data_IF_494813896559
#
_entry.id   IF_494813896559
#
_cell.length_a   1.000
_cell.length_b   1.000
_cell.length_c   1.000
_cell.angle_alpha   90.00
_cell.angle_beta   90.00
_cell.angle_gamma   90.00
#
_symmetry.space_group_name_H-M   'P 1'
#
loop_
_entity.id
_entity.type
_entity.pdbx_description
1 polymer ?
#
# COMPACT_ATOMS: atom_id res chain seq x y z
N UNK A 1 39.16 17.56 -14.47
CA UNK A 1 38.40 17.84 -13.14
C UNK A 1 36.96 16.45 -13.16
N UNK A 2 37.21 15.54 -12.73
CA UNK A 2 36.65 14.44 -12.77
C UNK A 2 35.35 14.63 -12.08
N UNK A 3 33.73 14.30 -12.24
CA UNK A 3 32.59 14.19 -11.36
C UNK A 3 32.77 13.21 -10.28
N UNK A 4 32.84 13.82 -8.99
CA UNK A 4 32.64 13.52 -8.05
C UNK A 4 31.27 12.50 -8.15
N UNK A 5 31.91 11.10 -8.40
CA UNK A 5 30.76 9.79 -8.18
C UNK A 5 30.66 9.94 -6.62
N UNK A 6 29.64 10.68 -6.16
CA UNK A 6 28.69 10.41 -4.91
C UNK A 6 27.92 9.39 -4.87
N UNK A 7 28.89 8.33 -4.75
CA UNK A 7 28.12 7.13 -4.23
C UNK A 7 27.16 7.04 -2.67
N UNK A 8 26.15 7.84 -3.09
CA UNK A 8 25.05 7.85 -1.85
C UNK A 8 24.81 6.77 -1.27
N UNK A 9 25.56 6.57 -0.25
CA UNK A 9 25.46 4.90 0.20
C UNK A 9 24.03 4.98 1.08
N UNK A 10 23.30 4.16 0.50
CA UNK A 10 22.06 3.39 1.04
C UNK A 10 22.06 2.85 2.20
N UNK A 11 21.77 3.16 3.43
CA UNK A 11 22.09 2.32 4.54
C UNK A 11 20.43 1.34 4.32
N UNK A 12 20.58 -0.41 4.75
CA UNK A 12 19.55 -1.19 4.99
C UNK A 12 19.61 -1.64 5.94
N UNK A 13 18.36 -1.96 6.20
CA UNK A 13 18.06 -2.53 8.00
C UNK A 13 16.44 -3.33 7.57
N UNK A 14 16.90 -3.95 8.95
CA UNK A 14 15.55 -4.78 8.87
C UNK A 14 14.86 -4.89 10.20
N UNK A 15 13.86 -4.01 10.50
CA UNK A 15 13.24 -3.61 11.58
C UNK A 15 12.54 -4.54 12.63
N UNK A 16 12.73 -5.24 13.65
CA UNK A 16 11.58 -6.37 14.10
C UNK A 16 10.00 -5.44 14.35
N UNK A 17 9.17 -5.96 14.08
CA UNK A 17 7.78 -5.18 14.30
C UNK A 17 7.15 -6.55 15.29
N UNK A 18 6.29 -6.50 16.83
CA UNK A 18 5.25 -7.26 17.02
C UNK A 18 4.22 -6.78 17.70
N UNK A 19 2.98 -6.85 17.40
CA UNK A 19 1.76 -6.54 17.20
C UNK A 19 0.98 -7.11 18.46
N UNK A 20 0.35 -6.61 19.08
CA UNK A 20 -0.09 -6.67 20.79
C UNK A 20 -1.05 -8.06 20.58
N UNK A 21 -0.98 -8.97 19.64
CA UNK A 21 -1.65 -10.28 19.59
C UNK A 21 -1.07 -11.35 19.41
N UNK A 22 0.65 -10.49 19.32
CA UNK A 22 1.57 -12.03 19.09
C UNK A 22 2.02 -12.05 17.86
N UNK A 23 1.29 -11.40 16.84
CA UNK A 23 1.69 -11.53 15.44
C UNK A 23 3.31 -10.88 15.13
N UNK A 24 4.08 -11.10 14.44
CA UNK A 24 5.20 -10.44 14.41
C UNK A 24 5.70 -10.30 12.60
N UNK A 25 6.34 -9.72 12.81
CA UNK A 25 7.40 -9.49 11.30
C UNK A 25 8.17 -8.37 11.05
N UNK A 26 8.83 -8.14 9.75
CA UNK A 26 9.91 -7.03 10.06
C UNK A 26 9.85 -5.58 8.87
N UNK A 27 10.26 -5.07 9.27
CA UNK A 27 9.99 -3.17 8.08
C UNK A 27 11.17 -3.82 7.18
N UNK A 28 11.20 -3.96 6.24
CA UNK A 28 12.45 -4.26 5.20
C UNK A 28 12.33 -2.32 5.11
N UNK A 29 13.61 -1.68 5.43
CA UNK A 29 14.13 -0.48 5.13
C UNK A 29 15.37 -0.12 4.58
N UNK A 30 15.21 1.44 3.32
CA UNK A 30 15.97 2.23 3.00
C UNK A 30 16.04 3.18 3.55
N UNK A 31 17.25 3.94 3.52
CA UNK A 31 17.48 5.18 4.06
C UNK A 31 18.71 5.83 3.69
N UNK A 32 18.59 7.09 3.14
CA UNK A 32 19.77 7.30 2.86
C UNK A 32 21.39 7.55 4.05
N UNK A 33 21.95 7.93 4.02
CA UNK A 33 23.05 7.78 4.90
C UNK A 33 23.19 9.21 5.46
N UNK A 34 22.83 10.35 4.60
CA UNK A 34 22.96 11.56 5.11
C UNK A 34 21.80 11.90 6.53
N UNK A 35 21.18 12.68 6.97
CA UNK A 35 20.41 13.13 8.00
C UNK A 35 18.97 12.88 7.00
N UNK A 36 18.04 12.10 7.95
CA UNK A 36 16.71 11.76 7.28
C UNK A 36 15.37 13.12 8.01
N UNK A 37 15.35 13.84 6.65
CA UNK A 37 13.79 14.50 7.30
C UNK A 37 12.12 13.64 6.73
N UNK A 38 12.67 12.90 5.92
CA UNK A 38 11.21 12.36 4.98
C UNK A 38 11.20 10.99 5.04
N UNK A 39 10.43 10.50 5.57
CA UNK A 39 10.27 9.16 5.86
C UNK A 39 9.15 8.07 5.06
N UNK A 40 8.71 7.56 3.83
CA UNK A 40 7.76 6.77 3.27
C UNK A 40 7.64 5.70 4.03
N UNK A 41 6.76 5.57 4.57
CA UNK A 41 5.96 4.59 5.62
C UNK A 41 4.80 3.65 4.15
N UNK A 42 5.55 2.36 3.90
CA UNK A 42 4.94 1.69 2.44
C UNK A 42 3.98 0.74 2.77
N UNK A 43 3.04 0.22 2.48
CA UNK A 43 2.00 -0.89 2.11
C UNK A 43 1.87 -1.51 0.86
N UNK A 44 2.37 -2.28 1.27
CA UNK A 44 2.46 -3.66 -0.31
C UNK A 44 1.21 -3.77 -0.71
N UNK A 45 0.96 -4.25 -2.24
CA UNK A 45 -0.29 -5.12 -2.81
C UNK A 45 -0.21 -6.47 -2.14
N UNK A 46 -1.84 -6.62 -1.60
CA UNK A 46 -2.41 -7.87 -1.27
C UNK A 46 -1.41 -9.30 -1.93
N UNK A 47 -1.05 -9.83 -1.23
CA UNK A 47 -0.16 -11.26 -1.50
C UNK A 47 1.14 -10.86 -1.90
N UNK A 48 1.97 -9.27 -1.96
CA UNK A 48 2.91 -9.59 -2.15
C UNK A 48 3.95 -9.05 -1.22
N UNK A 49 5.07 -9.80 -0.90
CA UNK A 49 6.10 -9.35 -0.37
C UNK A 49 6.68 -7.96 -0.07
N UNK A 50 7.12 -7.96 1.10
CA UNK A 50 8.05 -6.12 0.96
C UNK A 50 8.98 -6.22 0.19
N UNK A 51 9.79 -7.26 -0.01
CA UNK A 51 10.96 -7.54 -0.89
C UNK A 51 11.15 -7.01 -2.03
N UNK A 52 9.76 -7.13 -2.39
CA UNK A 52 9.23 -6.59 -4.29
C UNK A 52 9.58 -5.06 -4.21
N UNK A 53 9.66 -4.58 -3.31
CA UNK A 53 9.66 -3.09 -3.14
C UNK A 53 11.23 -2.39 -2.55
N UNK A 54 11.74 -2.83 -2.66
CA UNK A 54 13.64 -2.39 -2.40
C UNK A 54 13.80 -2.03 -3.35
N UNK A 55 13.56 -2.01 -4.78
CA UNK A 55 14.07 -1.47 -6.06
C UNK A 55 13.45 0.16 -5.47
N UNK A 56 12.03 0.62 -5.49
CA UNK A 56 11.40 1.40 -5.19
C UNK A 56 12.25 2.05 -4.10
N UNK A 57 12.44 1.38 -2.58
CA UNK A 57 12.91 2.10 -1.30
C UNK A 57 14.55 2.37 -2.12
N UNK A 58 15.20 2.01 -2.52
CA UNK A 58 16.76 2.18 -2.65
C UNK A 58 16.76 3.25 -3.70
N UNK A 59 15.83 3.33 -4.72
CA UNK A 59 15.96 4.64 -5.22
C UNK A 59 15.43 5.99 -5.28
N UNK A 60 13.96 5.85 -3.92
CA UNK A 60 13.57 6.63 -3.20
C UNK A 60 15.18 7.60 -2.21
N UNK A 61 15.70 6.51 -1.23
CA UNK A 61 16.60 6.65 -0.18
C UNK A 61 17.99 7.20 -0.92
N UNK A 62 18.21 7.10 -2.27
CA UNK A 62 19.51 7.84 -3.47
C UNK A 62 18.79 9.17 -3.22
N UNK A 63 17.40 9.46 -3.53
CA UNK A 63 16.96 10.84 -3.42
C UNK A 63 16.81 11.43 -2.17
N UNK A 64 17.17 11.30 -0.87
CA UNK A 64 17.57 11.54 0.68
C UNK A 64 15.92 11.18 1.21
N UNK A 65 15.27 10.31 0.69
CA UNK A 65 13.69 9.84 1.44
C UNK A 65 13.95 8.27 1.97
N UNK A 66 13.68 8.20 3.45
CA UNK A 66 13.81 7.00 3.72
C UNK A 66 12.43 6.69 3.59
N UNK A 67 12.59 4.70 3.74
CA UNK A 67 11.45 3.78 3.43
C UNK A 67 11.12 3.12 4.27
N UNK A 68 10.13 2.75 4.81
CA UNK A 68 9.62 1.78 5.47
C UNK A 68 8.58 0.95 4.82
N UNK A 69 9.50 0.02 4.78
CA UNK A 69 7.98 -1.05 3.88
C UNK A 69 7.46 -1.92 5.16
N UNK A 70 6.35 -2.24 5.05
CA UNK A 70 5.57 -3.27 5.61
C UNK A 70 5.33 -4.36 5.27
N UNK A 71 5.81 -5.29 6.26
CA UNK A 71 5.30 -6.70 5.94
C UNK A 71 4.10 -7.04 6.23
N UNK A 72 3.51 -7.79 5.75
CA UNK A 72 1.89 -8.10 5.94
C UNK A 72 1.65 -9.47 6.61
N UNK A 73 1.06 -9.63 7.73
CA UNK A 73 0.51 -10.23 8.74
C UNK A 73 0.20 -11.49 7.31
N UNK A 74 0.99 -12.59 7.33
CA UNK A 74 0.82 -13.83 6.51
C UNK A 74 1.75 -14.02 5.61
N UNK A 75 2.03 -13.35 5.32
CA UNK A 75 3.42 -13.17 4.27
C UNK A 75 4.89 -13.16 4.52
N UNK A 76 6.16 -13.11 4.08
CA UNK A 76 7.25 -12.68 3.85
C UNK A 76 7.99 -13.40 5.34
N UNK A 77 8.51 -12.37 6.37
CA UNK A 77 9.16 -12.53 7.10
C UNK A 77 7.91 -12.53 8.81
N UNK A 78 6.48 -12.98 8.27
CA UNK A 78 5.46 -13.09 9.18
C UNK A 78 5.67 -14.72 10.25
N UNK A 79 5.68 -14.06 11.59
CA UNK A 79 5.42 -15.75 12.06
C UNK A 79 3.71 -16.25 11.82
N UNK A 80 2.90 -15.36 11.43
CA UNK A 80 1.52 -15.93 10.55
C UNK A 80 1.46 -16.29 9.39
N UNK A 81 0.08 -17.71 9.38
CA UNK A 81 -0.15 -17.96 7.73
C UNK A 81 -1.75 -18.11 8.35
N UNK A 82 -2.27 -17.62 6.96
CA UNK A 82 -3.52 -17.79 6.84
C UNK A 82 -4.46 -19.61 7.05
N UNK A 83 -5.20 -19.88 7.42
CA UNK A 83 -5.36 -20.98 7.58
C UNK A 83 -6.72 -21.18 8.06
N UNK A 84 -7.39 -22.53 8.16
CA UNK A 84 -8.62 -22.66 9.17
C UNK A 84 -8.30 -22.69 10.68
N UNK A 85 -7.21 -22.73 11.06
CA UNK A 85 -7.61 -22.24 12.71
C UNK A 85 -6.83 -21.00 12.81
N UNK A 86 -6.03 -20.07 11.76
CA UNK A 86 -5.65 -18.87 11.90
C UNK A 86 -6.41 -17.82 10.70
N UNK A 87 -7.03 -17.26 11.74
CA UNK A 87 -7.51 -15.70 10.60
C UNK A 87 -7.46 -14.63 11.21
N UNK A 88 -7.48 -13.50 10.25
CA UNK A 88 -7.50 -12.25 10.55
C UNK A 88 -8.38 -11.35 9.57
N UNK A 89 -8.85 -10.04 9.91
CA UNK A 89 -9.45 -9.15 8.87
C UNK A 89 -8.62 -7.65 9.05
N UNK A 90 -9.28 -6.87 8.33
CA UNK A 90 -8.76 -5.27 8.10
C UNK A 90 -8.45 -4.89 9.66
N UNK A 91 -9.42 -4.91 10.49
CA UNK A 91 -9.46 -4.82 11.85
C UNK A 91 -7.81 -5.40 12.47
N UNK A 92 -7.08 -6.39 12.35
CA UNK A 92 -5.77 -6.23 12.78
C UNK A 92 -5.07 -5.81 12.17
N UNK A 93 -5.02 -5.23 10.65
CA UNK A 93 -4.25 -4.77 10.19
C UNK A 93 -3.90 -3.09 10.57
N UNK A 94 -5.46 -2.46 10.49
CA UNK A 94 -5.58 -1.15 10.58
C UNK A 94 -5.08 -0.75 12.24
N UNK A 95 -5.44 -1.93 13.49
CA UNK A 95 -5.49 -1.35 14.72
C UNK A 95 -4.03 -2.15 15.24
N UNK A 96 -3.85 -2.91 14.97
CA UNK A 96 -2.54 -3.87 15.41
C UNK A 96 -1.16 -3.84 14.64
N UNK A 97 -1.44 -3.88 13.31
CA UNK A 97 -0.17 -4.48 12.39
C UNK A 97 0.47 -3.01 12.07
N UNK A 98 -0.42 -2.11 11.32
CA UNK A 98 -0.26 -0.63 11.30
C UNK A 98 0.48 0.10 12.17
N UNK A 99 -0.14 -0.01 13.18
CA UNK A 99 0.25 1.16 14.46
C UNK A 99 1.28 0.47 15.09
N UNK A 100 2.14 -0.79 14.79
CA UNK A 100 3.07 -1.22 15.59
C UNK A 100 4.35 -0.91 14.21
N UNK A 101 3.97 -1.24 13.17
CA UNK A 101 4.99 -0.81 12.01
C UNK A 101 5.29 0.68 12.32
N UNK A 102 4.39 1.68 12.39
CA UNK A 102 4.74 3.24 12.50
C UNK A 102 5.16 3.30 13.15
N UNK A 103 5.07 2.56 14.72
CA UNK A 103 5.54 3.14 16.02
C UNK A 103 7.24 2.53 15.70
N UNK A 104 7.54 1.41 15.27
CA UNK A 104 9.00 1.27 15.13
C UNK A 104 9.37 2.20 14.36
N UNK A 105 8.96 1.99 12.96
CA UNK A 105 9.81 3.71 12.15
C UNK A 105 9.84 4.86 12.72
N UNK A 106 8.70 5.65 13.52
CA UNK A 106 9.12 6.56 14.10
C UNK A 106 9.97 6.53 15.64
N UNK A 107 10.35 5.53 16.00
CA UNK A 107 11.70 5.04 17.16
C UNK A 107 12.47 5.06 16.12
N UNK A 108 13.16 4.55 14.87
CA UNK A 108 14.12 4.76 13.89
C UNK A 108 14.49 6.17 13.32
N UNK A 109 13.65 6.76 13.65
CA UNK A 109 13.55 8.45 12.52
C UNK A 109 12.99 9.31 13.63
N UNK A 110 12.98 9.37 14.65
CA UNK A 110 12.40 10.36 15.55
C UNK A 110 12.25 12.21 14.95
N UNK A 111 11.75 12.35 14.82
CA UNK A 111 11.27 13.95 14.17
C UNK A 111 11.13 14.20 12.55
N UNK A 112 11.59 12.82 12.09
CA UNK A 112 11.09 13.02 10.67
C UNK A 112 9.46 13.28 10.24
N UNK A 113 9.46 13.97 9.28
CA UNK A 113 7.98 14.07 8.42
C UNK A 113 8.02 12.84 7.54
N UNK A 114 6.18 12.36 8.27
CA UNK A 114 6.16 10.85 7.65
C UNK A 114 5.16 11.03 6.59
N UNK A 115 5.26 10.26 5.77
CA UNK A 115 3.93 10.00 4.34
C UNK A 115 3.77 8.60 4.20
N UNK A 116 2.74 8.46 4.05
CA UNK A 116 2.10 7.06 3.95
C UNK A 116 1.47 6.54 2.45
N UNK A 117 1.83 5.85 2.10
CA UNK A 117 1.29 5.04 0.84
C UNK A 117 1.14 3.91 0.44
N UNK A 118 1.16 3.32 -0.52
CA UNK A 118 1.00 1.60 -1.14
C UNK A 118 0.71 1.17 -2.41
N UNK A 119 0.65 0.35 -3.16
CA UNK A 119 0.72 0.00 -4.14
C UNK A 119 -0.87 -1.23 -3.93
N UNK A 120 -2.03 -0.51 -4.29
CA UNK A 120 -3.17 -1.40 -4.74
C UNK A 120 -4.13 -1.54 -3.77
N UNK A 121 -4.41 -2.76 -3.11
CA UNK A 121 -4.83 -3.30 -1.51
C UNK A 121 -4.12 -1.91 -0.05
N UNK A 122 -2.90 -2.32 -1.01
CA UNK A 122 -1.86 -1.33 0.83
C UNK A 122 -2.56 0.26 0.15
N UNK A 123 -2.31 0.89 -0.73
CA UNK A 123 -2.45 2.43 -0.98
C UNK A 123 -4.00 2.39 -0.38
N UNK A 124 -5.04 1.44 -0.13
CA UNK A 124 -6.62 1.98 -0.42
C UNK A 124 -6.26 1.53 1.15
N UNK A 125 -5.47 0.78 1.99
CA UNK A 125 -5.44 0.59 3.25
C UNK A 125 -4.66 2.02 3.88
N UNK A 126 -3.45 2.12 3.60
CA UNK A 126 -2.99 3.83 3.27
C UNK A 126 -3.40 4.60 3.52
N UNK A 127 -4.37 4.88 2.98
CA UNK A 127 -5.70 6.14 2.88
C UNK A 127 -6.72 5.64 3.97
N UNK A 128 -6.88 4.80 3.96
CA UNK A 128 -7.85 4.58 5.33
C UNK A 128 -7.29 5.12 6.82
N UNK A 129 -6.34 4.31 6.50
CA UNK A 129 -5.56 4.67 8.11
C UNK A 129 -5.23 5.64 8.31
N UNK A 130 -4.76 6.20 6.86
CA UNK A 130 -4.12 7.91 7.69
C UNK A 130 -5.83 8.46 7.60
N UNK A 131 -6.49 8.16 6.97
CA UNK A 131 -7.70 9.38 7.71
C UNK A 131 -8.31 8.80 9.19
N UNK A 132 -8.18 8.19 9.39
CA UNK A 132 -8.24 7.79 10.71
C UNK A 132 -7.22 8.12 11.83
N UNK A 133 -5.96 8.67 10.86
CA UNK A 133 -5.26 9.05 12.35
C UNK A 133 -4.25 10.56 10.82
N UNK A 134 -5.34 11.82 11.46
CA UNK A 134 -4.99 12.76 10.33
C UNK A 134 -3.90 13.85 10.30
N UNK A 135 -3.54 13.45 11.78
CA UNK A 135 -2.48 14.14 12.35
C UNK A 135 -0.85 13.36 12.13
N UNK A 136 -0.92 12.32 11.91
CA UNK A 136 0.50 11.52 11.87
C UNK A 136 1.22 11.38 10.50
N UNK A 137 0.66 11.90 9.35
CA UNK A 137 1.29 12.11 7.95
C UNK A 137 0.76 13.39 7.61
N UNK A 138 2.06 13.52 6.30
CA UNK A 138 1.98 14.73 5.47
C UNK A 138 1.47 14.80 4.10
N UNK A 139 0.99 13.42 4.08
CA UNK A 139 0.26 13.45 2.43
C UNK A 139 0.52 11.95 2.23
N UNK A 140 -0.40 11.37 1.15
CA UNK A 140 -0.98 9.92 0.64
C UNK A 140 -0.41 9.88 -0.63
N UNK A 141 0.62 8.94 -0.63
CA UNK A 141 1.15 8.77 -1.97
C UNK A 141 0.64 6.88 -2.60
N UNK A 142 -0.31 7.00 -3.85
CA UNK A 142 -0.89 6.11 -4.23
C UNK A 142 -0.18 5.37 -5.92
N UNK A 143 -0.26 4.05 -5.51
CA UNK A 143 0.50 3.54 -7.22
C UNK A 143 -0.08 2.45 -7.54
N UNK A 144 -0.95 2.26 -8.78
CA UNK A 144 -1.54 1.31 -9.28
C UNK A 144 -2.89 0.82 -8.14
N UNK A 145 -3.46 2.32 -7.42
CA UNK A 145 -4.04 1.94 -6.11
C UNK A 145 -5.37 2.51 -6.93
N UNK A 146 -6.86 1.75 -6.60
CA UNK A 146 -7.99 2.16 -6.74
C UNK A 146 -8.91 1.42 -5.89
N UNK A 147 -10.69 2.16 -5.57
CA UNK A 147 -11.11 1.47 -4.74
C UNK A 147 -11.79 0.15 -5.20
N UNK A 148 -11.91 -0.84 -4.97
CA UNK A 148 -12.59 -2.81 -5.75
C UNK A 148 -13.63 -2.57 -5.89
N UNK A 149 -14.53 -1.36 -5.89
CA UNK A 149 -15.60 -1.59 -6.30
C UNK A 149 -16.44 -1.94 -8.10
N UNK A 150 -17.01 -2.99 -8.19
CA UNK A 150 -17.31 -4.06 -8.97
C UNK A 150 -17.69 -3.22 -10.42
N UNK A 151 -18.81 -2.32 -10.19
CA UNK A 151 -19.49 -1.12 -11.20
C UNK A 151 -18.25 0.13 -11.33
N UNK A 152 -17.09 -0.19 -11.59
CA UNK A 152 -16.19 1.23 -11.69
C UNK A 152 -15.30 -0.22 -12.53
N UNK A 153 -15.45 -1.26 -13.04
CA UNK A 153 -14.67 -2.23 -14.16
C UNK A 153 -15.57 -2.32 -15.27
N UNK A 154 -14.62 -2.62 -16.50
CA UNK A 154 -15.20 -2.91 -17.53
C UNK A 154 -16.50 -4.26 -18.20
N UNK A 155 -15.68 -5.09 -17.26
CA UNK A 155 -16.96 -6.47 -16.94
C UNK A 155 -17.38 -6.29 -15.52
N UNK A 156 -18.09 -5.49 -15.40
CA UNK A 156 -18.54 -5.67 -13.77
C UNK A 156 -19.11 -6.46 -13.30
N UNK A 157 -20.08 -7.14 -13.74
CA UNK A 157 -20.90 -8.43 -13.40
C UNK A 157 -19.56 -9.86 -13.27
N UNK A 158 -18.57 -10.06 -13.51
CA UNK A 158 -17.52 -11.09 -13.84
C UNK A 158 -17.11 -10.36 -12.59
N UNK A 159 -16.77 -9.22 -11.80
CA UNK A 159 -15.97 -8.50 -10.84
C UNK A 159 -16.86 -8.74 -9.70
N UNK A 160 -17.93 -8.63 -9.81
CA UNK A 160 -19.38 -8.49 -8.80
C UNK A 160 -19.13 -9.89 -8.74
N UNK A 161 -19.46 -10.99 -9.10
CA UNK A 161 -19.23 -12.17 -8.97
C UNK A 161 -18.40 -12.57 -7.98
N UNK A 162 -16.68 -12.45 -8.91
CA UNK A 162 -15.98 -12.83 -8.28
C UNK A 162 -15.64 -12.16 -6.78
N UNK A 163 -16.16 -11.20 -6.42
CA UNK A 163 -16.55 -10.48 -4.78
C UNK A 163 -17.65 -11.62 -3.88
N UNK A 164 -18.42 -12.42 -4.54
CA UNK A 164 -19.38 -13.27 -4.05
C UNK A 164 -18.64 -14.42 -4.02
N UNK A 165 -18.11 -15.08 -4.74
CA UNK A 165 -17.55 -16.33 -4.72
C UNK A 165 -16.44 -16.61 -4.09
N UNK A 166 -15.11 -15.76 -4.20
CA UNK A 166 -14.09 -15.10 -3.33
C UNK A 166 -14.00 -15.54 -1.62
N UNK A 167 -15.02 -15.14 -0.94
CA UNK A 167 -15.35 -15.23 0.63
C UNK A 167 -16.00 -16.66 0.40
N UNK A 168 -17.15 -17.18 0.11
CA UNK A 168 -17.44 -18.61 -0.06
C UNK A 168 -16.20 -19.42 -0.06
N UNK A 169 -15.16 -19.42 -1.25
CA UNK A 169 -14.06 -20.34 -1.24
C UNK A 169 -13.56 -20.01 0.03
N UNK A 170 -13.05 -19.19 0.20
CA UNK A 170 -11.97 -18.44 1.72
C UNK A 170 -12.70 -19.69 3.18
N UNK A 171 -14.25 -19.81 2.92
CA UNK A 171 -14.87 -20.13 4.11
C UNK A 171 -14.69 -21.42 4.14
N UNK A 172 -14.93 -22.13 3.11
CA UNK A 172 -14.84 -23.68 2.61
C UNK A 172 -13.10 -24.24 2.68
N UNK A 173 -12.05 -23.62 2.24
CA UNK A 173 -10.98 -23.98 2.49
C UNK A 173 -10.28 -23.57 3.56
N UNK A 174 -10.61 -22.67 4.22
CA UNK A 174 -10.47 -21.96 5.05
C UNK A 174 -9.11 -20.85 5.10
N UNK A 175 -8.93 -20.25 3.88
CA UNK A 175 -8.45 -19.39 3.67
C UNK A 175 -8.59 -18.96 1.92
N UNK A 176 -8.26 -17.74 1.21
CA UNK A 176 -8.41 -17.55 -0.14
C UNK A 176 -6.94 -17.93 -0.82
N UNK A 177 -6.33 -19.31 -1.33
CA UNK A 177 -5.91 -19.78 -1.84
C UNK A 177 -5.34 -19.43 -3.31
N UNK A 178 -4.76 -17.87 -2.92
CA UNK A 178 -4.57 -16.83 -4.17
C UNK A 178 -3.65 -17.40 -4.91
N UNK A 179 -2.92 -18.18 -4.29
CA UNK A 179 -1.50 -18.57 -5.11
C UNK A 179 -1.57 -19.58 -6.17
N UNK A 180 -2.81 -20.34 -5.97
CA UNK A 180 -3.39 -21.16 -6.98
C UNK A 180 -4.40 -21.04 -8.08
N UNK A 181 -5.11 -19.81 -7.92
CA UNK A 181 -5.63 -18.99 -8.60
C UNK A 181 -5.62 -17.98 -9.07
N UNK A 182 -3.93 -17.60 -9.28
CA UNK A 182 -3.42 -16.56 -9.77
C UNK A 182 -3.62 -15.05 -9.28
N UNK A 183 -4.21 -14.93 -7.77
CA UNK A 183 -5.20 -13.94 -7.77
C UNK A 183 -4.34 -13.93 -6.23
N UNK A 184 -3.40 -12.45 -5.82
CA UNK A 184 -2.87 -12.22 -4.33
C UNK A 184 -2.33 -13.75 -3.78
N UNK A 185 -2.02 -13.82 -2.43
CA UNK A 185 -1.04 -14.80 -2.12
C UNK A 185 -2.51 -15.86 -1.18
N UNK A 186 -2.10 -16.64 -0.22
CA UNK A 186 -2.81 -17.09 0.26
C UNK A 186 -3.67 -16.41 1.52
N UNK A 187 -4.80 -15.60 1.49
CA UNK A 187 -5.52 -14.59 2.09
C UNK A 187 -6.08 -14.95 3.08
N UNK A 188 -6.19 -14.34 4.33
CA UNK A 188 -7.03 -14.41 5.41
C UNK A 188 -8.35 -14.76 5.19
N UNK A 189 -9.17 -15.37 5.48
CA UNK A 189 -10.95 -14.94 5.48
C UNK A 189 -11.70 -13.78 5.70
N UNK A 190 -10.93 -13.00 6.96
CA UNK A 190 -11.55 -11.77 7.22
C UNK A 190 -11.21 -11.11 6.27
N UNK A 191 -9.74 -10.52 5.78
CA UNK A 191 -9.39 -9.76 4.72
C UNK A 191 -10.06 -10.16 3.70
N UNK A 192 -10.60 -10.89 3.05
CA UNK A 192 -10.97 -11.19 1.65
C UNK A 192 -12.59 -10.70 2.34
N UNK A 193 -13.00 -11.12 3.35
CA UNK A 193 -14.66 -11.06 3.42
C UNK A 193 -15.04 -9.34 3.82
N UNK A 194 -13.73 -8.92 3.88
CA UNK A 194 -13.51 -6.98 4.29
C UNK A 194 -13.71 -6.55 3.00
N UNK A 195 -12.50 -6.78 1.93
CA UNK A 195 -11.70 -6.28 0.67
C UNK A 195 -13.45 -6.95 -0.30
N UNK A 196 -14.29 -8.13 -0.13
CA UNK A 196 -15.56 -8.42 -1.46
C UNK A 196 -16.18 -7.40 -0.77
N UNK A 197 -16.91 -6.91 0.58
CA UNK A 197 -17.61 -6.15 0.87
C UNK A 197 -17.78 -5.15 0.36
N UNK A 198 -16.19 -4.05 0.48
CA UNK A 198 -15.74 -3.32 -0.33
C UNK A 198 -16.50 -3.26 -1.40
N UNK A 199 -15.65 -4.08 -2.37
CA UNK A 199 -16.06 -4.41 -3.76
C UNK A 199 -17.28 -4.33 -4.00
N UNK A 200 -18.64 -5.17 -3.28
CA UNK A 200 -19.79 -5.07 -3.58
C UNK A 200 -20.33 -3.41 -3.10
N UNK A 201 -19.99 -2.91 -2.12
CA UNK A 201 -20.94 -1.74 -1.63
C UNK A 201 -19.89 -0.29 -1.62
N UNK A 202 -19.56 -0.53 -2.58
CA UNK A 202 -18.20 0.70 -2.96
C UNK A 202 -17.58 1.25 -1.82
N UNK A 203 -17.96 0.63 -0.79
CA UNK A 203 -17.86 1.82 1.04
C UNK A 203 -16.81 1.17 1.54
N UNK A 204 -15.88 1.54 2.42
CA UNK A 204 -14.62 1.23 3.24
C UNK A 204 -15.37 0.88 4.66
N UNK A 205 -14.75 -0.11 5.19
CA UNK A 205 -15.44 -0.71 6.38
C UNK A 205 -14.33 -1.96 6.98
N UNK A 206 -14.50 -1.83 8.28
CA UNK A 206 -13.50 -2.77 9.03
C UNK A 206 -14.72 -3.87 9.48
N UNK A 207 -14.85 -4.81 10.01
CA UNK A 207 -15.77 -5.44 10.53
C UNK A 207 -15.10 -5.93 12.22
N UNK A 208 -16.16 -5.18 13.05
CA UNK A 208 -15.53 -4.75 14.43
C UNK A 208 -14.69 -3.42 15.03
N UNK A 209 -14.45 -2.73 13.55
CA UNK A 209 -14.07 -1.24 13.99
C UNK A 209 -15.16 -0.45 13.92
N UNK A 210 -14.89 0.38 15.11
CA UNK A 210 -16.03 1.38 15.23
C UNK A 210 -15.63 2.89 14.22
N UNK A 211 -17.00 3.56 14.10
CA UNK A 211 -16.14 4.74 13.27
C UNK A 211 -16.62 4.82 11.80
N UNK A 212 -17.06 5.45 11.23
CA UNK A 212 -17.66 5.82 9.94
C UNK A 212 -15.97 6.22 8.82
N UNK A 213 -15.32 5.31 8.59
CA UNK A 213 -14.12 5.70 7.35
C UNK A 213 -14.66 6.22 6.21
N UNK A 214 -15.63 6.03 5.47
CA UNK A 214 -16.05 6.95 4.55
C UNK A 214 -15.99 8.69 5.14
N UNK A 215 -16.83 9.15 5.73
CA UNK A 215 -16.50 10.20 6.76
C UNK A 215 -15.20 10.67 6.38
N UNK A 216 -14.83 9.94 7.43
CA UNK A 216 -12.95 10.32 7.97
C UNK A 216 -12.34 10.49 6.36
N UNK A 217 -12.75 9.56 5.29
CA UNK A 217 -11.92 9.90 4.31
C UNK A 217 -12.35 11.05 3.61
N UNK A 218 -13.42 11.33 3.61
CA UNK A 218 -14.47 12.66 3.16
C UNK A 218 -14.12 13.73 4.21
N UNK A 219 -12.89 13.92 5.05
CA UNK A 219 -12.44 14.85 5.75
C UNK A 219 -11.08 15.28 5.73
N UNK A 220 -10.43 14.33 4.68
CA UNK A 220 -9.10 14.42 4.67
C UNK A 220 -8.40 15.60 3.75
N UNK A 221 -7.72 16.66 4.32
CA UNK A 221 -7.53 17.57 3.16
C UNK A 221 -5.84 17.25 3.01
N UNK A 222 -5.22 16.27 2.83
CA UNK A 222 -3.80 16.16 2.15
C UNK A 222 -3.73 16.01 0.82
N UNK A 223 -2.24 16.55 0.93
CA UNK A 223 -2.01 16.40 -1.10
C UNK A 223 -1.97 14.85 -1.19
N UNK A 224 -2.38 14.18 -2.34
CA UNK A 224 -2.70 13.11 -2.62
C UNK A 224 -1.69 12.83 -4.10
N UNK A 225 -0.73 12.24 -4.24
CA UNK A 225 -0.06 11.70 -5.48
C UNK A 225 -0.69 10.49 -5.96
N UNK A 226 -0.90 10.45 -7.44
CA UNK A 226 -1.74 8.89 -7.76
C UNK A 226 -0.40 8.76 -9.12
N UNK A 227 -0.47 7.04 -9.23
CA UNK A 227 0.80 7.18 -10.29
C UNK A 227 0.19 5.70 -10.48
N UNK A 228 -0.63 5.46 -11.66
CA UNK A 228 -1.49 4.50 -12.33
C UNK A 228 -0.50 4.00 -13.78
N UNK A 229 -0.42 2.97 -13.96
CA UNK A 229 -0.37 2.24 -14.50
C UNK A 229 -0.77 1.97 -16.14
N UNK A 230 -0.76 2.37 -17.83
CA UNK A 230 -1.51 3.11 -18.65
C UNK A 230 -2.53 1.72 -19.07
N UNK A 231 -1.52 0.52 -18.69
CA UNK A 231 -2.07 -1.11 -18.99
C UNK A 231 -2.52 -1.93 -17.73
N UNK A 232 -2.91 -1.14 -16.73
CA UNK A 232 -3.59 -2.20 -15.34
C UNK A 232 -5.33 -2.56 -15.47
N UNK A 233 -5.67 -2.93 -15.83
CA UNK A 233 -7.07 -3.45 -15.93
C UNK A 233 -7.71 -4.12 -14.51
N UNK A 234 -6.38 -4.85 -13.58
CA UNK A 234 -6.68 -4.35 -11.93
C UNK A 234 -7.07 -3.07 -11.47
N UNK A 235 -6.75 -1.37 -11.98
CA UNK A 235 -7.29 -0.79 -11.34
C UNK A 235 -7.71 0.28 -12.79
N UNK A 236 -8.74 0.01 -12.90
CA UNK A 236 -9.06 1.03 -14.36
C UNK A 236 -9.23 2.45 -13.79
N UNK A 237 -8.79 3.14 -14.28
CA UNK A 237 -9.21 4.72 -14.47
C UNK A 237 -10.63 4.89 -13.52
N UNK A 238 -11.71 4.32 -14.51
CA UNK A 238 -12.86 4.85 -12.77
C UNK A 238 -12.97 4.44 -11.63
N UNK A 239 -11.72 2.87 -11.75
CA UNK A 239 -12.03 2.60 -10.04
C UNK A 239 -10.61 3.19 -8.93
N UNK A 240 -9.76 4.19 -10.23
CA UNK A 240 -8.74 5.32 -9.20
C UNK A 240 -10.29 6.57 -8.75
N UNK A 241 -11.17 6.90 -9.91
CA UNK A 241 -11.95 7.97 -9.59
C UNK A 241 -12.95 7.88 -8.88
N UNK A 242 -12.91 6.31 -8.17
CA UNK A 242 -13.91 6.34 -7.16
C UNK A 242 -13.41 6.41 -5.80
N UNK A 243 -12.07 5.46 -5.36
CA UNK A 243 -11.22 6.41 -4.56
C UNK A 243 -10.70 7.27 -3.78
N UNK A 244 -10.38 8.07 -5.16
CA UNK A 244 -10.11 9.58 -5.17
C UNK A 244 -11.21 10.11 -4.65
N UNK A 245 -12.83 10.04 -5.40
CA UNK A 245 -14.01 10.65 -5.08
C UNK A 245 -14.53 10.79 -3.47
N UNK A 246 -13.54 10.11 -2.91
CA UNK A 246 -13.97 9.71 -0.95
C UNK A 246 -12.92 10.36 -0.64
N UNK A 247 -12.19 11.41 -1.03
CA UNK A 247 -11.17 12.03 -0.80
C UNK A 247 -11.67 13.96 -1.21
N UNK A 248 -13.18 14.49 -1.25
CA UNK A 248 -13.28 15.55 -2.33
C UNK A 248 -12.14 16.33 -1.87
N UNK A 249 -11.69 17.05 -0.48
CA UNK A 249 -10.90 18.40 -0.14
C UNK A 249 -9.40 17.63 -0.10
N UNK A 250 -8.91 16.62 -0.41
CA UNK A 250 -7.59 16.46 -1.10
C UNK A 250 -7.26 16.92 -2.03
N UNK A 251 -5.64 17.98 -2.17
CA UNK A 251 -5.32 17.90 -3.31
C UNK A 251 -4.52 16.61 -3.94
N UNK A 252 -4.54 17.27 -5.58
CA UNK A 252 -3.91 15.99 -6.47
C UNK A 252 -3.15 16.27 -7.33
N UNK A 253 -2.26 15.56 -7.20
CA UNK A 253 -1.49 15.40 -8.40
C UNK A 253 -1.42 13.72 -9.33
N UNK A 254 -1.48 13.68 -10.32
CA UNK A 254 -1.90 12.57 -10.91
C UNK A 254 -1.10 12.31 -12.26
N UNK A 255 -0.22 11.05 -12.26
CA UNK A 255 0.08 10.33 -13.61
C UNK A 255 -0.30 8.97 -14.08
N UNK A 256 -0.08 9.01 -15.10
CA UNK A 256 -0.60 7.86 -16.15
C UNK A 256 1.36 7.62 -17.19
N UNK A 257 1.15 5.97 -16.42
CA UNK A 257 2.75 5.91 -16.95
C UNK A 257 2.76 4.83 -18.13
N UNK A 258 2.94 5.21 -19.02
CA UNK A 258 3.14 4.50 -20.11
C UNK A 258 4.72 3.44 -20.11
N UNK A 259 4.91 2.56 -20.78
CA UNK A 259 5.70 1.67 -20.89
C UNK A 259 7.52 2.55 -21.21
N UNK A 260 7.49 3.51 -22.05
CA UNK A 260 8.55 4.11 -22.03
C UNK A 260 9.14 4.81 -20.85
N UNK A 261 7.58 5.10 -20.00
CA UNK A 261 8.41 5.48 -18.93
C UNK A 261 9.21 4.87 -17.80
N UNK A 262 8.74 3.55 -17.92
CA UNK A 262 8.93 2.36 -17.14
C UNK A 262 10.43 1.40 -17.70
N UNK A 263 11.03 2.59 -18.56
CA UNK A 263 12.18 1.25 -19.42
C UNK A 263 12.10 0.48 -20.44
N UNK A 264 10.50 0.45 -20.52
CA UNK A 264 10.18 -0.65 -21.96
C UNK A 264 9.56 -2.26 -21.10
N UNK A 265 9.55 -1.57 -19.58
CA UNK A 265 8.59 -2.65 -19.00
C UNK A 265 6.99 -2.63 -19.43
N UNK A 266 6.34 -3.77 -19.45
CA UNK A 266 4.60 -3.53 -19.50
C UNK A 266 4.55 -2.67 -18.39
N UNK A 267 3.70 -1.51 -18.67
CA UNK A 267 3.04 -0.60 -17.65
C UNK A 267 1.49 -1.36 -17.10
N UNK A 268 1.96 -2.39 -16.20
CA UNK A 268 0.68 -3.02 -16.24
C UNK A 268 1.46 -3.01 -14.50
N UNK A 269 -0.03 -3.87 -13.70
CA UNK A 269 -0.44 -3.86 -12.17
C UNK A 269 1.24 -3.62 -11.38
N UNK A 270 2.01 -4.94 -12.28
CA UNK A 270 3.22 -5.67 -10.86
C UNK A 270 4.70 -4.94 -11.35
N UNK A 271 4.83 -4.85 -13.23
CA UNK A 271 5.68 -4.95 -13.45
C UNK A 271 6.49 -3.86 -13.12
N UNK A 272 5.94 -2.23 -12.99
CA UNK A 272 6.70 -1.24 -12.81
C UNK A 272 7.78 -1.11 -11.45
N UNK A 273 7.33 -2.47 -10.55
CA UNK A 273 8.03 -2.64 -9.23
C UNK A 273 9.36 -3.13 -9.21
N UNK A 274 9.81 -3.88 -11.05
CA UNK A 274 11.56 -4.13 -11.22
C UNK A 274 11.92 -2.89 -11.43
N UNK A 275 11.07 -2.00 -11.88
CA UNK A 275 11.61 -1.02 -12.82
C UNK A 275 10.97 0.84 -12.20
N UNK A 276 11.37 1.24 -10.88
CA UNK A 276 10.35 1.92 -10.03
C UNK A 276 10.83 3.45 -10.29
N UNK A 277 12.19 3.84 -11.38
CA UNK A 277 12.62 5.06 -11.04
C UNK A 277 12.03 6.26 -11.82
N UNK A 278 11.16 6.17 -12.65
CA UNK A 278 9.50 7.38 -13.23
C UNK A 278 8.90 7.30 -11.49
N UNK A 279 8.50 5.87 -10.90
CA UNK A 279 7.75 6.06 -10.06
C UNK A 279 8.31 7.01 -9.01
N UNK A 280 9.29 6.51 -8.50
CA UNK A 280 10.55 7.06 -7.44
C UNK A 280 10.97 8.40 -7.82
N UNK A 281 10.77 9.18 -8.83
CA UNK A 281 11.40 10.34 -9.42
C UNK A 281 10.04 11.20 -9.10
N UNK A 282 8.95 10.59 -9.36
CA UNK A 282 7.26 11.45 -9.06
C UNK A 282 7.17 11.60 -7.71
N UNK A 283 7.32 10.47 -6.71
CA UNK A 283 7.31 10.70 -5.35
C UNK A 283 8.10 11.40 -4.90
N UNK A 284 9.30 11.46 -5.00
CA UNK A 284 10.54 12.34 -4.44
C UNK A 284 9.97 13.83 -5.13
N UNK A 285 9.87 14.47 -6.22
CA UNK A 285 9.78 15.63 -6.61
C UNK A 285 8.33 15.84 -5.73
N UNK A 286 7.36 15.15 -5.59
CA UNK A 286 6.36 15.52 -4.93
C UNK A 286 6.25 15.88 -3.26
N UNK A 287 7.11 14.86 -2.72
CA UNK A 287 7.32 14.85 -1.51
C UNK A 287 8.21 16.11 -1.45
N UNK A 288 8.97 16.94 -1.65
CA UNK A 288 9.85 18.11 -1.66
C UNK A 288 8.90 19.30 -2.21
N UNK A 289 8.07 19.09 -3.02
CA UNK A 289 7.05 20.73 -3.56
C UNK A 289 6.48 20.78 -2.38
N UNK A 290 5.79 19.42 -1.81
CA UNK A 290 5.47 19.74 -0.07
C UNK A 290 6.39 20.33 0.92
N UNK A 291 7.28 20.63 0.37
CA UNK A 291 7.77 21.28 1.35
C UNK A 291 7.74 23.13 2.08
#
# INVERSE_FOLDING_TARGET
>A
MQPADSDASIHETGLPVAAADGASTQLLCRSPATAVRDVLYWMPALGVAARHYLPLAEALAARGIAVAIHEWRGIGSSNRRAGRHMDWAYRQLLELDMPAGIAVARGQWPGARYWIGGHSLGGQLAAVYGALHPKDFSGLALVASGAPYWRQFPQSWLIGLAYVAAPWLAQLVGYLPGRRIGFGGNEARGVIDDWARTGRTGRYAARGMAGDMEAKLAALTWPVLTQCMQDDWLVPQPSLDWLLGKMPLASRRSYILASGDLGNAPADHFSWMKTPAAVATHMADWIESAT
#
